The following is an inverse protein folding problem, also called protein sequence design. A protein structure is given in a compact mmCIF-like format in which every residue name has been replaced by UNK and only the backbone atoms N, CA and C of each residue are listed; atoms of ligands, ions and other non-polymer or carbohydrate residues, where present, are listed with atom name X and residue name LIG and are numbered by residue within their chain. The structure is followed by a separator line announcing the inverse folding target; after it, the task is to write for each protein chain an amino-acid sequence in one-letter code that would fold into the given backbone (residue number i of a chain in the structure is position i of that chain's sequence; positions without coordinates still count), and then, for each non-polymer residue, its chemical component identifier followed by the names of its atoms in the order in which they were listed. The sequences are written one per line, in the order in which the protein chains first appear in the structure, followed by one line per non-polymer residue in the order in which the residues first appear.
data_IF_543514992339
#
_entry.id   IF_543514992339
#
_cell.length_a   1.000
_cell.length_b   1.000
_cell.length_c   1.000
_cell.angle_alpha   90.00
_cell.angle_beta   90.00
_cell.angle_gamma   90.00
#
_symmetry.space_group_name_H-M   'P 1'
#
loop_
_entity.id
_entity.type
_entity.pdbx_description
1 polymer ?
#
# COMPACT_ATOMS: atom_id res chain seq x y z
N UNK A 1 -4.19 30.34 6.99
CA UNK A 1 -4.14 29.11 7.57
C UNK A 1 -2.93 29.00 8.91
N UNK A 2 -3.84 29.00 10.24
CA UNK A 2 -2.55 28.70 11.21
C UNK A 2 -2.05 27.28 11.16
N UNK A 3 -0.39 27.74 10.86
CA UNK A 3 -0.06 26.35 11.06
C UNK A 3 0.23 26.18 12.59
N UNK A 4 -1.05 25.80 13.08
CA UNK A 4 -0.93 24.81 14.75
C UNK A 4 0.97 24.36 14.55
N UNK A 5 1.48 25.16 15.55
CA UNK A 5 2.91 24.50 15.71
C UNK A 5 2.37 22.85 16.34
N UNK A 6 3.48 22.11 15.97
CA UNK A 6 3.02 20.75 16.73
C UNK A 6 2.83 20.56 18.07
N UNK A 7 2.49 20.18 18.85
CA UNK A 7 2.44 19.68 20.40
C UNK A 7 3.05 19.39 20.98
N UNK A 8 4.11 19.71 21.35
CA UNK A 8 5.16 19.04 22.16
C UNK A 8 4.69 17.64 23.11
N UNK A 9 3.68 17.88 24.05
CA UNK A 9 2.85 17.04 24.50
C UNK A 9 2.01 15.39 23.93
N UNK A 10 1.65 15.93 22.43
CA UNK A 10 1.67 14.59 21.82
C UNK A 10 2.67 13.83 20.87
N UNK A 11 2.64 12.46 21.13
CA UNK A 11 3.55 12.07 19.76
C UNK A 11 3.29 12.51 19.21
N UNK A 12 4.76 12.23 17.76
CA UNK A 12 4.80 12.42 16.72
C UNK A 12 3.53 12.20 15.59
N UNK A 13 3.80 11.01 15.98
CA UNK A 13 2.67 9.75 14.94
C UNK A 13 0.98 10.04 15.04
N UNK A 14 0.68 11.04 15.87
CA UNK A 14 -0.40 11.37 15.99
C UNK A 14 -0.85 12.63 15.24
N UNK A 15 0.45 13.41 15.30
CA UNK A 15 0.17 14.54 14.63
C UNK A 15 0.67 14.67 13.20
N UNK A 16 1.11 13.25 12.78
CA UNK A 16 1.26 13.53 11.29
C UNK A 16 0.31 12.74 10.53
N UNK A 17 0.36 13.57 9.41
CA UNK A 17 -0.93 13.60 8.53
C UNK A 17 -0.55 11.99 7.89
N UNK A 18 -1.37 11.61 7.93
CA UNK A 18 -1.75 9.85 7.43
C UNK A 18 -2.78 9.81 6.03
N UNK A 19 -3.29 10.91 5.14
CA UNK A 19 -4.03 11.21 4.84
C UNK A 19 -3.80 10.50 3.13
N UNK A 20 -2.28 10.98 2.85
CA UNK A 20 -1.57 10.35 1.40
C UNK A 20 -1.63 8.77 1.75
N UNK A 21 -0.73 8.10 2.33
CA UNK A 21 -0.75 6.70 2.69
C UNK A 21 -1.84 5.74 2.66
N UNK A 22 -3.24 6.82 3.65
CA UNK A 22 -4.57 5.48 3.29
C UNK A 22 -4.96 6.11 1.71
N UNK A 23 -4.98 7.32 0.78
CA UNK A 23 -5.13 6.82 0.05
C UNK A 23 -4.60 5.81 -1.00
N UNK A 24 -3.32 6.06 -1.03
CA UNK A 24 -2.70 4.81 -1.73
C UNK A 24 -3.10 3.23 -1.31
N UNK A 25 -3.73 2.91 -0.60
CA UNK A 25 -4.01 1.73 0.32
C UNK A 25 -5.97 1.90 -0.53
N UNK A 26 -6.16 2.93 -0.09
CA UNK A 26 -7.66 2.70 -1.02
C UNK A 26 -7.47 2.40 -2.29
N UNK A 27 -6.31 2.91 -2.98
CA UNK A 27 -6.29 2.97 -4.76
C UNK A 27 -6.04 1.85 -5.16
N UNK A 28 -5.41 0.51 -4.49
CA UNK A 28 -5.08 -0.78 -4.28
C UNK A 28 -6.80 -1.49 -4.19
N UNK A 29 -7.77 -1.10 -3.09
CA UNK A 29 -8.64 -1.50 -3.33
C UNK A 29 -9.74 -1.53 -4.30
N UNK A 30 -9.54 -0.06 -4.48
CA UNK A 30 -10.52 0.60 -5.78
C UNK A 30 -10.03 -0.25 -7.01
N UNK A 31 -9.10 -0.77 -7.36
CA UNK A 31 -8.12 -1.69 -8.23
C UNK A 31 -9.31 -2.72 -8.35
N UNK A 32 -10.00 -3.26 -7.47
CA UNK A 32 -11.24 -4.26 -8.24
C UNK A 32 -12.13 -3.82 -9.23
N UNK A 33 -12.51 -2.53 -9.07
CA UNK A 33 -13.29 -1.69 -9.92
C UNK A 33 -12.82 -1.41 -10.87
N UNK A 34 -11.89 -0.80 -10.82
CA UNK A 34 -11.44 0.33 -11.76
C UNK A 34 -10.13 -0.26 -12.66
N UNK A 35 -9.30 -1.58 -12.03
CA UNK A 35 -8.02 -2.21 -13.16
C UNK A 35 -6.97 -1.05 -12.78
N UNK A 36 -6.87 0.32 -13.12
CA UNK A 36 -6.28 1.60 -13.47
C UNK A 36 -5.42 2.10 -12.20
N UNK A 37 -6.79 1.97 -11.00
CA UNK A 37 -6.02 2.87 -9.84
C UNK A 37 -4.83 2.41 -8.99
N UNK A 38 -4.52 0.95 -8.80
CA UNK A 38 -3.65 0.78 -8.14
C UNK A 38 -1.73 1.49 -9.09
N UNK A 39 -1.72 1.94 -10.12
CA UNK A 39 -1.18 2.50 -10.96
C UNK A 39 -0.98 4.61 -10.31
N UNK A 40 -2.53 4.78 -10.33
CA UNK A 40 -2.38 6.28 -9.35
C UNK A 40 -1.65 5.75 -7.85
N UNK A 41 -1.93 4.43 -7.17
CA UNK A 41 -1.58 4.23 -5.96
C UNK A 41 0.14 4.40 -6.09
N UNK A 42 0.78 3.71 -6.48
CA UNK A 42 1.99 3.72 -6.46
C UNK A 42 2.74 4.62 -6.71
N UNK A 43 2.09 5.78 -7.86
CA UNK A 43 2.99 7.21 -8.28
C UNK A 43 2.96 7.90 -6.84
N UNK A 44 1.69 7.62 -6.36
CA UNK A 44 1.77 8.68 -5.02
C UNK A 44 2.62 7.98 -3.93
N UNK A 45 2.68 6.72 -3.68
CA UNK A 45 3.91 6.13 -3.17
C UNK A 45 5.06 6.74 -3.17
N UNK A 46 5.51 6.90 -4.10
CA UNK A 46 6.96 7.26 -4.42
C UNK A 46 6.86 8.35 -4.23
N UNK A 47 5.85 9.47 -4.81
CA UNK A 47 5.96 11.00 -4.38
C UNK A 47 6.17 11.26 -3.28
N UNK A 48 5.00 10.54 -2.45
CA UNK A 48 4.82 11.13 -0.77
C UNK A 48 5.97 10.65 -0.17
N UNK A 49 6.83 9.34 -0.40
CA UNK A 49 7.86 8.45 0.28
C UNK A 49 8.55 9.79 1.01
N UNK A 50 9.36 10.49 -0.25
CA UNK A 50 10.56 11.24 -0.37
C UNK A 50 10.37 12.30 0.69
N UNK A 51 9.75 12.74 1.18
CA UNK A 51 8.78 13.66 2.55
C UNK A 51 8.31 13.11 3.58
N UNK A 52 8.57 12.31 3.89
CA UNK A 52 7.43 11.13 4.63
C UNK A 52 8.59 11.15 6.03
N UNK A 53 7.86 11.14 7.20
CA UNK A 53 8.08 10.61 8.45
C UNK A 53 8.78 9.29 7.75
N UNK A 54 9.87 8.96 9.07
CA UNK A 54 10.39 7.38 8.90
C UNK A 54 10.01 6.55 9.04
N UNK A 55 8.42 6.61 9.95
CA UNK A 55 7.38 5.75 10.25
C UNK A 55 6.79 5.39 9.31
N UNK A 56 6.00 6.71 8.57
CA UNK A 56 5.29 6.44 7.15
C UNK A 56 6.30 5.73 6.14
N UNK A 57 7.42 6.06 5.86
CA UNK A 57 8.06 5.35 4.84
C UNK A 57 8.06 3.96 4.90
N UNK A 58 7.67 3.53 5.83
CA UNK A 58 7.96 2.07 5.79
C UNK A 58 6.37 1.45 5.23
N UNK A 59 5.32 2.41 5.31
CA UNK A 59 4.00 1.73 4.44
C UNK A 59 4.11 2.23 2.88
N UNK A 60 4.95 3.14 2.93
CA UNK A 60 5.27 3.66 1.81
C UNK A 60 6.08 2.71 0.68
N UNK A 61 6.88 1.89 1.34
CA UNK A 61 7.98 0.87 0.66
C UNK A 61 6.88 -0.24 0.80
N UNK A 62 6.18 -0.90 1.83
CA UNK A 62 5.13 -1.78 1.94
C UNK A 62 4.04 -1.47 0.76
N UNK A 63 3.37 -0.15 0.44
CA UNK A 63 2.54 -0.29 -0.98
C UNK A 63 3.32 -0.57 -2.41
N UNK A 64 4.10 0.54 -2.50
CA UNK A 64 5.38 0.02 -3.39
C UNK A 64 5.92 -1.61 -3.90
N UNK A 65 6.14 -1.87 -2.50
CA UNK A 65 6.43 -3.80 -2.90
C UNK A 65 5.14 -4.64 -3.67
N UNK A 66 3.81 -4.19 -3.00
CA UNK A 66 2.52 -5.25 -3.09
C UNK A 66 2.35 -4.26 -4.68
N UNK A 67 2.36 -3.63 -5.03
CA UNK A 67 2.23 -3.26 -6.22
C UNK A 67 3.12 -4.01 -7.44
N UNK A 68 4.57 -3.74 -7.17
CA UNK A 68 5.28 -4.85 -8.30
C UNK A 68 5.18 -6.04 -7.79
N UNK A 69 5.12 -6.68 -6.67
CA UNK A 69 4.79 -8.32 -6.79
C UNK A 69 3.34 -8.39 -7.02
N UNK A 70 2.10 -8.04 -7.19
CA UNK A 70 0.58 -7.96 -7.58
C UNK A 70 1.05 -7.70 -9.47
N UNK A 71 1.85 -6.88 -9.74
CA UNK A 71 2.31 -6.95 -11.07
C UNK A 71 2.65 -8.14 -11.63
N UNK A 72 3.93 -8.44 -11.28
CA UNK A 72 4.17 -9.57 -11.64
C UNK A 72 3.57 -10.76 -11.41
N UNK A 73 3.24 -11.16 -10.37
CA UNK A 73 2.04 -12.23 -10.43
C UNK A 73 0.78 -12.41 -11.12
N UNK A 74 -0.05 -10.96 -11.48
CA UNK A 74 -0.55 -11.21 -12.14
C UNK A 74 0.00 -10.91 -13.99
N UNK A 75 0.81 -10.77 -14.59
CA UNK A 75 1.08 -11.28 -15.42
C UNK A 75 1.70 -12.56 -15.30
N UNK A 76 1.87 -13.11 -14.40
CA UNK A 76 2.62 -14.94 -14.38
C UNK A 76 1.02 -15.63 -15.00
N UNK A 77 0.17 -15.00 -13.59
CA UNK A 77 -1.15 -15.52 -14.41
C UNK A 77 -1.82 -15.60 -15.42
N UNK A 78 -1.90 -13.99 -16.07
CA UNK A 78 -2.75 -13.99 -17.43
C UNK A 78 -1.90 -14.68 -18.33
N UNK A 79 0.04 -14.96 -18.62
CA UNK A 79 0.74 -15.78 -19.51
C UNK A 79 0.24 -17.33 -19.34
N UNK A 80 0.16 -17.88 -17.90
CA UNK A 80 -0.42 -18.89 -17.48
C UNK A 80 -2.14 -19.26 -17.81
N UNK A 81 -2.82 -18.45 -18.05
CA UNK A 81 -4.03 -18.91 -18.43
C UNK A 81 -4.30 -19.63 -19.68
N UNK A 82 -3.35 -20.16 -21.00
CA UNK A 82 -3.03 -20.83 -21.47
C UNK A 82 -3.08 -21.98 -21.35
N UNK A 83 -2.79 -22.61 -19.77
CA UNK A 83 -3.03 -23.76 -19.46
C UNK A 83 -4.09 -24.19 -18.54
N UNK A 84 -5.09 -23.38 -18.25
CA UNK A 84 -6.11 -22.75 -17.31
C UNK A 84 -5.87 -22.43 -15.65
N UNK A 85 -4.24 -22.74 -15.41
CA UNK A 85 -3.92 -22.47 -13.87
C UNK A 85 -3.95 -20.99 -14.03
N UNK A 86 -3.58 -20.33 -14.72
CA UNK A 86 -3.44 -18.61 -14.93
C UNK A 86 -5.14 -17.81 -14.09
N UNK A 87 -6.19 -18.48 -14.11
CA UNK A 87 -7.31 -17.59 -13.48
C UNK A 87 -7.37 -17.92 -11.85
N UNK A 88 -6.53 -19.36 -10.81
CA UNK A 88 -6.18 -19.43 -9.67
C UNK A 88 -5.53 -18.86 -9.26
N UNK A 89 -4.08 -18.51 -10.14
CA UNK A 89 -2.88 -17.30 -9.41
C UNK A 89 -3.60 -15.93 -9.58
N UNK A 90 -4.88 -15.49 -10.34
CA UNK A 90 -5.01 -13.89 -10.45
C UNK A 90 -6.04 -14.05 -9.38
N UNK A 91 -6.92 -14.54 -9.25
CA UNK A 91 -7.54 -14.72 -7.74
C UNK A 91 -6.54 -14.48 -6.44
N UNK A 92 -5.86 -15.56 -6.78
CA UNK A 92 -4.88 -15.37 -4.97
C UNK A 92 -4.10 -14.10 -5.09
N UNK A 93 -3.31 -13.51 -6.40
CA UNK A 93 -3.11 -12.56 -6.29
C UNK A 93 -3.89 -11.13 -5.56
N UNK A 94 -5.25 -11.35 -6.43
CA UNK A 94 -6.24 -9.94 -5.82
C UNK A 94 -6.38 -10.33 -4.31
N UNK A 95 -6.89 -11.46 -4.30
CA UNK A 95 -6.83 -11.50 -2.57
C UNK A 95 -5.42 -11.59 -1.70
N UNK A 96 -4.60 -11.71 -1.87
CA UNK A 96 -2.96 -11.14 -1.08
C UNK A 96 -2.87 -9.97 -1.07
N UNK A 97 -3.01 -8.62 -2.59
CA UNK A 97 -3.12 -7.82 -2.61
C UNK A 97 -4.12 -6.86 -1.44
N UNK A 98 -5.24 -7.42 -1.67
CA UNK A 98 -6.64 -7.36 -0.73
C UNK A 98 -6.10 -7.25 0.83
N UNK A 99 -5.67 -8.43 1.49
CA UNK A 99 -5.14 -8.50 2.32
C UNK A 99 -3.90 -7.57 3.00
N UNK A 100 -3.14 -7.29 2.58
CA UNK A 100 -2.00 -6.92 2.43
C UNK A 100 -2.36 -5.18 2.31
N UNK A 101 -3.37 -4.60 1.69
CA UNK A 101 -4.01 -3.04 1.68
C UNK A 101 -4.90 -2.99 3.12
N UNK A 102 -5.32 -4.06 4.08
CA UNK A 102 -5.99 -3.92 4.84
C UNK A 102 -4.87 -3.89 6.15
N UNK A 103 -4.49 -5.03 6.01
CA UNK A 103 -3.31 -4.99 6.96
C UNK A 103 -2.47 -3.79 7.41
N UNK A 104 -2.05 -3.06 5.97
CA UNK A 104 -0.68 -2.15 6.32
C UNK A 104 -1.83 -0.90 6.32
N UNK A 105 -2.84 -1.10 6.42
CA UNK A 105 -4.23 0.18 6.56
C UNK A 105 -4.11 0.35 8.01
N UNK A 106 -4.24 -0.74 8.54
CA UNK A 106 -5.01 -1.30 10.20
C UNK A 106 -3.51 -0.78 10.88
N UNK A 107 -2.20 -0.82 10.38
CA UNK A 107 -0.86 -0.70 11.06
C UNK A 107 -0.71 1.44 11.03
N UNK A 108 -1.37 1.73 9.81
CA UNK A 108 -1.03 3.04 9.73
C UNK A 108 -2.29 3.79 10.87
N UNK A 109 -3.21 2.87 10.68
CA UNK A 109 -4.38 3.80 11.41
C UNK A 109 -4.37 3.59 13.36
N UNK A 110 -3.47 2.36 13.62
CA UNK A 110 -3.01 2.64 14.66
C UNK A 110 -1.49 3.91 14.99
N UNK A 111 -1.08 4.05 14.16
CA UNK A 111 -0.06 5.12 14.35
C UNK A 111 1.21 4.37 14.69
N UNK A 112 1.14 3.06 14.01
CA UNK A 112 2.53 2.48 13.77
C UNK A 112 3.31 2.27 12.67
N UNK A 113 4.58 2.22 12.89
CA UNK A 113 5.55 1.74 11.94
C UNK A 113 4.97 0.17 11.27
N UNK A 114 4.84 -0.19 9.68
CA UNK A 114 4.65 -1.23 9.30
C UNK A 114 6.43 -2.18 9.62
N UNK A 115 5.96 -3.21 10.47
CA UNK A 115 7.52 -3.68 10.97
C UNK A 115 8.05 -4.72 9.97
N UNK A 116 7.18 -5.07 9.05
CA UNK A 116 8.37 -5.80 8.04
C UNK A 116 7.97 -5.20 6.60
N UNK A 117 8.53 -4.20 5.92
CA UNK A 117 7.89 -3.32 5.22
C UNK A 117 8.68 -3.95 3.86
N UNK A 118 9.43 -4.64 3.89
CA UNK A 118 10.37 -5.81 2.37
C UNK A 118 10.13 -7.13 2.82
N UNK A 119 9.24 -7.74 3.52
CA UNK A 119 8.64 -9.11 3.68
C UNK A 119 7.66 -9.35 2.74
N UNK A 120 7.47 -10.68 1.69
CA UNK A 120 6.72 -10.99 0.77
C UNK A 120 5.25 -11.34 1.33
N UNK A 121 5.56 -11.68 2.55
CA UNK A 121 3.94 -12.23 2.91
C UNK A 121 3.36 -10.99 3.61
N UNK A 122 3.47 -11.10 4.69
CA UNK A 122 2.80 -9.48 5.37
C UNK A 122 4.25 -9.09 6.25
#
# INVERSE_FOLDING_TARGET
MTDAQPDPAVPPTLQDDKTMPIIVYACYIAGWVTGISPVIGVILAYVSKATAPEWLQSHYVFQIRTFWLSLLGGLLGVLTLIIGIGALILVAVGIWVTVRAIVGLQWLLKGEAYPTPRNWML
#
